data_IF_660688537774
#
_entry.id   IF_660688537774
#
_cell.length_a   1.000
_cell.length_b   1.000
_cell.length_c   1.000
_cell.angle_alpha   90.00
_cell.angle_beta   90.00
_cell.angle_gamma   90.00
#
_symmetry.space_group_name_H-M   'P 1'
#
loop_
_entity.id
_entity.type
_entity.pdbx_description
1 polymer ?
#
# COMPACT_ATOMS: atom_id res chain seq x y z
N UNK A 1 -5.09 -12.20 -22.17
CA UNK A 1 -4.97 -10.73 -20.92
C UNK A 1 -3.68 -10.32 -20.37
N UNK A 2 -3.40 -8.96 -20.05
CA UNK A 2 -1.66 -8.75 -19.83
C UNK A 2 -2.24 -8.78 -18.36
N UNK A 3 -1.55 -9.12 -17.48
CA UNK A 3 -1.78 -8.53 -16.13
C UNK A 3 -1.70 -7.33 -15.67
N UNK A 4 -2.52 -6.85 -15.33
CA UNK A 4 -2.61 -5.34 -14.81
C UNK A 4 -1.58 -4.75 -13.60
N UNK A 5 -0.77 -3.96 -14.02
CA UNK A 5 0.81 -3.35 -12.98
C UNK A 5 -0.24 -3.09 -11.87
N UNK A 6 0.31 -3.81 -10.53
CA UNK A 6 -0.23 -3.18 -9.19
C UNK A 6 0.03 -1.51 -9.70
N UNK A 7 -0.76 -0.99 -8.59
CA UNK A 7 -0.89 0.11 -7.81
C UNK A 7 -0.54 0.07 -6.16
N UNK A 8 0.17 1.37 -6.29
CA UNK A 8 0.76 2.27 -5.03
C UNK A 8 0.78 2.94 -4.23
N UNK A 9 0.11 3.26 -3.40
CA UNK A 9 -0.63 4.21 -2.51
C UNK A 9 0.17 4.48 -1.09
N UNK A 10 0.57 5.58 -0.67
CA UNK A 10 0.40 6.16 0.79
C UNK A 10 0.05 7.32 1.39
N UNK A 11 0.18 7.12 2.82
CA UNK A 11 -0.55 7.63 3.53
C UNK A 11 0.79 8.18 5.03
N UNK A 12 1.13 9.72 5.39
CA UNK A 12 1.51 9.75 6.39
C UNK A 12 1.00 10.26 7.58
N UNK A 13 0.73 9.52 8.73
CA UNK A 13 0.47 9.98 9.99
C UNK A 13 1.25 10.54 10.86
N UNK A 14 0.85 10.99 11.75
CA UNK A 14 1.88 11.93 12.54
C UNK A 14 2.84 10.94 13.19
N UNK A 15 2.56 9.60 13.58
CA UNK A 15 3.28 8.42 14.30
C UNK A 15 3.11 7.25 13.62
N UNK A 16 2.79 7.26 12.28
CA UNK A 16 3.77 6.10 11.26
C UNK A 16 3.16 6.67 10.11
N UNK A 17 3.89 5.66 8.96
CA UNK A 17 3.17 5.66 7.24
C UNK A 17 2.62 4.29 7.38
N UNK A 18 1.63 4.44 6.34
CA UNK A 18 1.06 3.36 5.76
C UNK A 18 1.31 3.27 4.16
N UNK A 19 2.12 2.22 3.66
CA UNK A 19 1.87 2.35 2.33
C UNK A 19 0.31 1.04 1.77
N UNK A 20 0.05 1.20 0.84
CA UNK A 20 -0.53 0.10 0.45
C UNK A 20 -0.11 -0.34 -1.01
N UNK A 21 0.06 -1.73 -1.69
CA UNK A 21 -0.02 -1.93 -3.13
C UNK A 21 -1.22 -3.13 -3.02
N UNK A 22 -1.94 -2.59 -4.44
CA UNK A 22 -3.01 -3.20 -4.83
C UNK A 22 -2.96 -4.03 -6.26
N UNK A 23 -3.66 -4.93 -6.49
CA UNK A 23 -3.25 -5.85 -7.42
C UNK A 23 -4.53 -5.36 -8.58
N UNK A 24 -5.03 -4.54 -9.60
CA UNK A 24 -6.14 -4.04 -9.94
C UNK A 24 -6.98 -5.20 -10.52
N UNK A 25 -6.16 -6.21 -10.67
CA UNK A 25 -6.80 -7.93 -11.44
C UNK A 25 -7.63 -8.44 -10.67
N UNK A 26 -7.13 -8.30 -9.32
CA UNK A 26 -7.84 -9.74 -8.34
C UNK A 26 -8.19 -9.40 -6.42
N UNK A 27 -7.67 -7.75 -6.79
CA UNK A 27 -7.95 -6.75 -5.65
C UNK A 27 -7.31 -7.19 -4.05
N UNK A 28 -6.39 -8.30 -4.52
CA UNK A 28 -5.48 -8.55 -3.55
C UNK A 28 -4.57 -7.67 -3.69
N UNK A 29 -3.62 -7.66 -1.91
CA UNK A 29 -2.79 -6.70 -2.09
C UNK A 29 -1.95 -6.85 -0.49
N UNK A 30 -1.20 -5.95 -0.29
CA UNK A 30 -0.31 -5.69 0.59
C UNK A 30 0.08 -4.55 1.25
N UNK A 31 -0.26 -4.17 2.65
CA UNK A 31 -0.19 -3.08 3.18
C UNK A 31 1.26 -3.22 3.83
N UNK A 32 2.04 -2.08 3.84
CA UNK A 32 2.81 -1.77 4.92
C UNK A 32 2.90 -0.69 5.99
N UNK A 33 2.83 -0.73 7.22
CA UNK A 33 2.97 0.46 8.02
C UNK A 33 4.57 0.08 8.77
N UNK A 34 4.83 1.15 8.57
CA UNK A 34 6.39 2.03 8.69
C UNK A 34 6.70 3.11 10.43
N UNK A 35 6.92 2.17 11.64
CA UNK A 35 6.35 2.59 12.86
C UNK A 35 8.03 3.65 12.84
N UNK A 36 7.37 4.62 14.07
CA UNK A 36 8.79 5.60 14.02
C UNK A 36 10.03 4.68 14.44
N UNK A 37 10.13 4.13 14.64
CA UNK A 37 11.22 3.38 15.57
C UNK A 37 12.19 2.34 14.19
N UNK A 38 11.42 2.60 12.99
CA UNK A 38 12.10 2.06 11.79
C UNK A 38 11.60 0.94 11.80
N UNK A 39 10.76 -0.17 12.34
CA UNK A 39 9.76 -1.61 12.25
C UNK A 39 9.05 -1.49 10.88
N UNK A 40 9.02 -2.18 10.26
CA UNK A 40 8.01 -2.24 9.20
C UNK A 40 7.08 -3.36 10.00
N UNK A 41 5.74 -3.50 9.60
CA UNK A 41 5.04 -4.80 9.48
C UNK A 41 4.36 -4.81 8.36
N UNK A 42 4.49 -6.24 7.84
CA UNK A 42 3.39 -6.46 6.68
C UNK A 42 1.92 -7.29 7.18
N UNK A 43 0.98 -6.89 6.21
CA UNK A 43 -0.06 -7.41 6.15
C UNK A 43 -0.83 -7.73 4.77
N UNK A 44 -0.67 -9.04 4.33
CA UNK A 44 -1.23 -9.40 3.19
C UNK A 44 -2.77 -9.11 3.39
N UNK A 45 -3.57 -8.43 1.97
CA UNK A 45 -5.12 -8.49 2.13
C UNK A 45 -5.83 -8.49 0.91
N UNK A 46 -6.90 -9.14 1.32
CA UNK A 46 -8.00 -8.69 -0.16
C UNK A 46 -9.19 -7.90 -0.18
N UNK A 47 -8.75 -7.18 -0.94
CA UNK A 47 -9.76 -5.48 -1.11
C UNK A 47 -11.29 -5.86 -1.68
N UNK A 48 -12.19 -5.28 -1.95
CA UNK A 48 -13.46 -4.98 -2.35
C UNK A 48 -12.35 -4.29 -3.60
N UNK A 49 -14.24 -4.00 -4.52
CA UNK A 49 -14.09 -2.98 -5.95
C UNK A 49 -14.03 -1.67 -5.47
N UNK A 50 -14.09 -1.21 -3.91
CA UNK A 50 -14.17 -0.02 -3.60
C UNK A 50 -13.12 0.73 -2.92
N UNK A 51 -12.50 -0.57 -3.19
CA UNK A 51 -10.54 0.05 -2.51
C UNK A 51 -10.48 0.95 -3.21
N UNK A 52 -10.47 1.45 -4.53
CA UNK A 52 -9.76 2.96 -4.81
C UNK A 52 -10.43 4.37 -4.78
N UNK A 53 -11.47 3.87 -4.22
CA UNK A 53 -12.44 4.96 -4.13
C UNK A 53 -12.16 5.73 -2.19
N UNK A 54 -11.85 4.43 -1.40
CA UNK A 54 -11.57 4.55 -0.26
C UNK A 54 -10.07 4.88 -0.34
N UNK A 55 -9.40 4.50 -0.79
CA UNK A 55 -8.21 5.09 -0.73
C UNK A 55 -7.99 6.17 -1.19
N UNK A 56 -9.09 6.85 -1.76
CA UNK A 56 -8.55 8.12 -1.76
C UNK A 56 -9.72 9.31 -0.82
N UNK A 57 -11.18 8.73 -0.55
CA UNK A 57 -11.48 9.58 0.60
C UNK A 57 -10.52 9.52 1.88
N UNK A 58 -9.62 8.38 2.46
CA UNK A 58 -8.88 8.18 3.22
C UNK A 58 -7.16 9.00 2.87
N UNK A 59 -7.58 9.92 1.92
CA UNK A 59 -6.26 10.71 1.57
C UNK A 59 -4.86 10.05 0.92
N UNK A 60 -5.24 9.00 0.84
CA UNK A 60 -3.62 8.18 -0.14
C UNK A 60 -3.48 8.77 -0.57
N UNK A 61 -2.48 8.84 -1.05
CA UNK A 61 -1.69 9.48 -2.68
C UNK A 61 -1.07 8.63 -3.39
N UNK A 62 -0.88 8.09 -4.55
CA UNK A 62 -0.14 7.97 -5.33
C UNK A 62 1.33 7.72 -4.90
N UNK A 63 2.30 6.31 -4.65
CA UNK A 63 3.19 6.25 -4.63
C UNK A 63 4.08 5.80 -5.37
N UNK A 64 5.45 5.57 -5.08
CA UNK A 64 6.31 5.04 -6.62
C UNK A 64 6.59 3.48 -5.57
N UNK A 65 6.23 2.98 -6.83
CA UNK A 65 6.71 0.95 -6.48
C UNK A 65 8.19 1.03 -6.19
N UNK A 66 9.42 1.38 -6.34
CA UNK A 66 10.57 1.73 -5.20
C UNK A 66 10.41 2.14 -3.98
N UNK A 67 9.74 3.00 -3.35
CA UNK A 67 9.75 3.46 -1.99
C UNK A 67 8.88 2.25 -1.18
N UNK A 68 7.68 1.76 -2.15
CA UNK A 68 7.13 0.44 -1.51
C UNK A 68 8.10 -0.56 -1.53
N UNK A 69 8.63 -1.22 -2.48
CA UNK A 69 9.79 -2.19 -2.25
C UNK A 69 11.19 -1.77 -0.89
N UNK A 70 11.28 -0.56 -1.06
CA UNK A 70 12.48 -0.74 -0.20
C UNK A 70 11.80 -0.78 1.32
N UNK A 71 10.70 -0.65 1.78
CA UNK A 71 9.88 -0.79 2.69
C UNK A 71 9.39 -2.37 3.21
N UNK A 72 8.97 -3.07 2.09
CA UNK A 72 9.13 -4.38 2.17
C UNK A 72 10.06 -5.22 2.29
N UNK A 73 11.28 -4.51 1.43
CA UNK A 73 12.51 -5.14 1.62
C UNK A 73 13.28 -5.30 3.26
N UNK A 74 12.92 -4.30 4.55
CA UNK A 74 12.52 -4.44 5.45
C UNK A 74 11.72 -5.17 6.72
N UNK A 75 10.89 -5.76 6.42
CA UNK A 75 9.86 -6.30 7.08
C UNK A 75 9.64 -7.32 7.29
#
# INVERSE_FOLDING_TARGET
MGKAIAQYFKRIFDDYQVLVMVNPSDYTGTELILHPDGKVEKTEMTFDEEIFEDLAEDEFKPCSPLEFQLLLAKS
#
